data_IF_944770989016
#
_entry.id   IF_944770989016
#
_cell.length_a   1.000
_cell.length_b   1.000
_cell.length_c   1.000
_cell.angle_alpha   90.00
_cell.angle_beta   90.00
_cell.angle_gamma   90.00
#
_symmetry.space_group_name_H-M   'P 1'
#
loop_
_entity.id
_entity.type
_entity.pdbx_description
1 polymer ?
#
# COMPACT_ATOMS: atom_id res chain seq x y z
N UNK A 1 -14.79 3.65 19.55
CA UNK A 1 -13.22 3.00 19.75
C UNK A 1 -13.94 1.67 20.57
N UNK A 2 -12.94 0.93 20.29
CA UNK A 2 -13.11 0.17 21.61
C UNK A 2 -11.08 -0.24 22.07
N UNK A 3 -11.39 -0.75 23.25
CA UNK A 3 -10.15 -0.60 23.69
C UNK A 3 -9.98 -2.24 24.52
N UNK A 4 -9.29 -3.38 23.71
CA UNK A 4 -9.98 -4.62 24.00
C UNK A 4 -11.33 -4.59 23.30
N UNK A 5 -12.49 -5.38 24.81
CA UNK A 5 -13.71 -5.55 24.56
C UNK A 5 -14.30 -4.46 24.71
N UNK A 6 -13.66 -3.38 25.29
CA UNK A 6 -14.37 -2.26 26.17
C UNK A 6 -14.76 -0.75 24.65
N UNK A 7 -16.25 -0.82 24.65
CA UNK A 7 -16.23 0.22 23.97
C UNK A 7 -15.69 1.46 25.14
N UNK A 8 -15.20 2.30 24.32
CA UNK A 8 -14.51 3.81 24.41
C UNK A 8 -15.03 5.36 23.76
N UNK A 9 -15.14 6.15 24.66
CA UNK A 9 -15.32 7.59 23.56
C UNK A 9 -13.83 8.00 23.50
N UNK A 10 -13.56 8.79 22.80
CA UNK A 10 -12.56 9.92 22.58
C UNK A 10 -12.97 11.49 22.03
N UNK A 11 -12.84 11.88 22.91
CA UNK A 11 -13.28 13.26 22.47
C UNK A 11 -11.86 14.35 21.81
N UNK A 12 -10.92 13.60 21.12
CA UNK A 12 -9.26 14.05 21.17
C UNK A 12 -9.71 13.32 19.25
N UNK A 13 -9.10 14.56 18.39
CA UNK A 13 -8.87 13.94 17.14
C UNK A 13 -8.35 12.81 16.56
N UNK A 14 -9.12 11.56 15.69
CA UNK A 14 -8.58 10.67 15.98
C UNK A 14 -7.11 9.85 15.36
N UNK A 15 -6.87 10.81 14.09
CA UNK A 15 -5.02 10.88 14.22
C UNK A 15 -4.79 11.04 15.36
N UNK A 16 -4.52 12.28 16.44
CA UNK A 16 -3.87 12.13 17.63
C UNK A 16 -4.17 10.63 18.44
N UNK A 17 -5.46 11.06 18.36
CA UNK A 17 -5.98 9.25 19.47
C UNK A 17 -5.11 7.95 19.20
N UNK A 18 -5.40 7.40 17.70
CA UNK A 18 -4.33 6.64 17.08
C UNK A 18 -2.79 6.72 17.47
N UNK A 19 -2.00 7.84 17.19
CA UNK A 19 -0.95 8.05 17.20
C UNK A 19 -0.41 7.57 19.31
N UNK A 20 -1.25 8.32 19.61
CA UNK A 20 -0.90 8.24 21.20
C UNK A 20 -1.18 7.01 21.95
N UNK A 21 -2.78 6.09 21.40
CA UNK A 21 -2.91 4.79 21.93
C UNK A 21 -1.54 3.39 21.22
N UNK A 22 -1.19 3.63 20.10
CA UNK A 22 0.05 3.49 19.49
C UNK A 22 1.36 3.66 20.43
N UNK A 23 1.95 5.07 20.89
CA UNK A 23 3.25 5.38 21.52
C UNK A 23 2.72 4.52 22.84
N UNK A 24 1.45 4.69 23.43
CA UNK A 24 0.93 3.84 24.91
C UNK A 24 1.80 2.52 24.94
N UNK A 25 0.65 1.94 23.56
CA UNK A 25 1.56 0.31 23.30
C UNK A 25 2.69 -0.27 23.57
N UNK A 26 3.60 0.62 22.36
CA UNK A 26 4.92 0.61 22.35
C UNK A 26 5.70 0.84 23.93
N UNK A 27 4.91 1.72 24.45
CA UNK A 27 5.84 1.51 26.14
C UNK A 27 5.25 0.73 27.41
N UNK A 28 4.06 -0.13 27.04
CA UNK A 28 3.99 -1.19 27.63
C UNK A 28 4.33 -2.41 27.34
N UNK A 29 4.83 -2.15 26.04
CA UNK A 29 5.06 -3.73 25.49
C UNK A 29 6.95 -3.75 25.23
N UNK A 30 7.70 -2.66 25.75
CA UNK A 30 8.87 -2.69 25.26
C UNK A 30 10.13 -3.24 26.42
N UNK A 31 9.39 -4.19 26.45
CA UNK A 31 10.03 -5.31 27.62
C UNK A 31 10.30 -6.27 26.83
N UNK A 32 9.36 -6.99 25.68
CA UNK A 32 9.30 -7.88 24.73
C UNK A 32 8.87 -7.91 23.17
N UNK A 33 8.91 -8.46 22.63
CA UNK A 33 8.66 -8.64 21.11
C UNK A 33 7.22 -8.11 21.17
N UNK A 34 6.93 -7.65 19.85
CA UNK A 34 5.22 -6.63 19.85
C UNK A 34 5.31 -6.92 18.46
N UNK A 35 3.92 -7.24 18.10
CA UNK A 35 3.59 -6.65 16.74
C UNK A 35 2.13 -5.43 16.96
N UNK A 36 2.49 -4.37 16.41
CA UNK A 36 1.83 -3.11 16.38
C UNK A 36 1.29 -2.82 14.67
N UNK A 37 -0.13 -2.76 14.66
CA UNK A 37 -0.96 -2.19 13.30
C UNK A 37 -1.38 -1.11 13.62
N UNK A 38 -1.28 -0.01 13.25
CA UNK A 38 -1.46 1.24 13.43
C UNK A 38 -2.62 1.65 11.87
N UNK A 39 -3.58 1.47 11.70
CA UNK A 39 -4.27 1.95 10.83
C UNK A 39 -5.04 3.05 10.62
N UNK A 40 -4.27 4.19 10.09
CA UNK A 40 -4.80 5.34 10.23
C UNK A 40 -6.25 5.89 9.41
N UNK A 41 -7.23 6.69 9.74
CA UNK A 41 -7.96 7.39 8.70
C UNK A 41 -7.75 8.03 7.68
N UNK A 42 -6.67 8.79 8.08
CA UNK A 42 -6.20 10.01 7.35
C UNK A 42 -5.46 9.33 5.67
N UNK A 43 -5.87 10.04 4.74
CA UNK A 43 -6.62 11.51 4.83
C UNK A 43 -7.98 11.06 4.18
N UNK A 44 -8.57 10.23 4.41
CA UNK A 44 -9.83 9.40 3.63
C UNK A 44 -11.25 10.75 4.10
N UNK A 45 -11.82 10.49 3.54
CA UNK A 45 -12.80 11.40 4.15
C UNK A 45 -14.24 10.59 5.19
N UNK A 46 -14.28 11.80 5.83
CA UNK A 46 -14.60 13.26 6.16
C UNK A 46 -12.95 14.13 6.15
N UNK A 47 -13.65 15.89 5.23
CA UNK A 47 -12.23 16.37 5.45
C UNK A 47 -12.43 16.94 6.74
N UNK A 48 -11.65 16.69 7.87
CA UNK A 48 -11.88 16.81 9.22
C UNK A 48 -10.07 17.47 9.62
N UNK A 49 -9.78 18.78 10.06
CA UNK A 49 -8.09 19.15 10.40
C UNK A 49 -8.22 19.77 11.75
N UNK A 50 -7.56 19.80 12.85
CA UNK A 50 -7.38 20.68 13.53
C UNK A 50 -6.73 22.23 12.64
N UNK A 51 -7.47 23.77 13.96
CA UNK A 51 -7.04 24.40 13.43
C UNK A 51 -5.52 24.72 13.29
N UNK A 52 -5.10 24.57 14.27
CA UNK A 52 -3.48 24.23 13.67
C UNK A 52 -3.00 23.59 13.11
N UNK A 53 -3.54 22.33 12.04
CA UNK A 53 -2.59 21.85 11.29
C UNK A 53 -3.10 22.80 10.26
N UNK A 54 -4.19 23.05 9.94
CA UNK A 54 -4.70 23.92 8.73
C UNK A 54 -3.73 25.60 8.64
N UNK A 55 -3.40 26.09 9.76
CA UNK A 55 -2.38 27.21 9.53
C UNK A 55 -1.35 26.22 9.11
N UNK A 56 -0.82 26.17 8.86
CA UNK A 56 0.68 25.15 8.47
C UNK A 56 0.68 25.34 6.98
N UNK A 57 -0.65 25.35 6.32
CA UNK A 57 -1.11 25.20 5.07
C UNK A 57 -1.55 26.25 4.55
N UNK A 58 -1.58 27.47 5.36
CA UNK A 58 -2.66 28.83 4.84
C UNK A 58 -2.35 29.11 3.65
N UNK A 59 -1.58 29.12 3.19
CA UNK A 59 -0.38 29.49 1.55
C UNK A 59 -1.24 28.73 0.55
N UNK A 60 -2.35 27.53 0.90
CA UNK A 60 -2.22 26.71 -0.45
C UNK A 60 -4.08 26.97 -0.06
N UNK A 61 -4.26 27.61 -1.26
CA UNK A 61 -5.04 28.11 -1.61
C UNK A 61 -7.01 27.44 -1.54
N UNK A 62 -6.32 26.44 -2.35
CA UNK A 62 -7.39 25.52 -2.11
C UNK A 62 -7.91 24.48 -1.03
N UNK A 63 -9.14 24.95 -0.42
CA UNK A 63 -9.56 24.76 0.99
C UNK A 63 -9.05 22.72 1.22
N UNK A 64 -9.64 22.06 0.03
CA UNK A 64 -10.10 20.65 -0.11
C UNK A 64 -8.45 20.43 0.28
N UNK A 65 -7.50 20.66 -0.14
CA UNK A 65 -6.13 20.17 -0.50
C UNK A 65 -5.10 20.93 0.64
N UNK A 66 -6.06 21.97 1.34
CA UNK A 66 -5.26 22.49 2.55
C UNK A 66 -5.90 21.72 3.51
N UNK A 67 -7.03 20.88 3.82
CA UNK A 67 -7.22 20.56 4.89
C UNK A 67 -6.17 18.82 4.60
N UNK A 68 -6.26 18.44 3.65
CA UNK A 68 -5.90 17.62 2.76
C UNK A 68 -4.33 16.95 3.24
N UNK A 69 -3.61 18.10 3.20
CA UNK A 69 -2.34 17.75 3.66
C UNK A 69 -2.41 18.14 5.31
N UNK A 70 -3.11 18.99 6.18
CA UNK A 70 -3.13 19.32 7.22
C UNK A 70 -3.63 17.80 7.78
N UNK A 71 -4.25 17.20 7.31
CA UNK A 71 -4.13 15.51 8.15
C UNK A 71 -3.72 14.68 7.70
N UNK A 72 -2.58 14.85 6.52
CA UNK A 72 -1.61 13.98 6.52
C UNK A 72 0.14 14.86 7.61
N UNK A 73 -0.05 15.71 7.72
CA UNK A 73 1.18 16.42 8.45
C UNK A 73 0.37 16.01 9.93
N UNK A 74 -0.26 15.94 10.55
CA UNK A 74 -0.99 15.51 12.03
C UNK A 74 -0.71 14.28 11.86
N UNK A 75 -0.79 13.25 11.16
CA UNK A 75 -0.36 11.86 10.81
C UNK A 75 0.99 11.61 10.94
N UNK A 76 2.17 12.53 10.20
CA UNK A 76 3.28 12.65 10.54
C UNK A 76 4.10 12.95 11.25
N UNK A 77 3.31 13.80 11.79
CA UNK A 77 3.68 14.27 13.31
C UNK A 77 3.67 13.19 14.79
N UNK A 78 2.39 12.20 14.41
CA UNK A 78 2.11 11.10 15.29
C UNK A 78 3.24 10.10 14.57
N UNK A 79 3.48 9.66 13.38
CA UNK A 79 4.60 8.85 13.40
C UNK A 79 6.40 9.18 13.69
N UNK A 80 6.77 10.51 13.63
CA UNK A 80 7.76 10.97 14.84
C UNK A 80 7.73 11.13 15.80
N UNK A 81 6.83 10.88 16.31
CA UNK A 81 6.52 10.75 17.80
C UNK A 81 6.44 9.51 18.08
N UNK A 82 6.12 8.23 17.37
CA UNK A 82 6.33 6.86 17.68
C UNK A 82 7.82 6.14 17.32
N UNK A 83 7.93 7.08 16.35
CA UNK A 83 9.80 6.58 16.08
C UNK A 83 10.64 7.50 17.28
N UNK A 84 10.07 8.47 17.63
CA UNK A 84 11.15 8.82 19.21
C UNK A 84 11.17 8.34 20.14
N UNK A 85 9.96 7.77 20.73
CA UNK A 85 9.67 6.76 21.71
C UNK A 85 9.93 5.49 21.54
N UNK A 86 10.51 4.64 19.98
CA UNK A 86 11.29 3.74 19.77
C UNK A 86 12.61 4.11 20.14
N UNK A 87 12.79 4.86 19.44
CA UNK A 87 14.83 5.72 20.17
C UNK A 87 15.06 5.57 21.29
N UNK A 88 14.07 6.49 22.07
CA UNK A 88 14.33 6.78 23.76
C UNK A 88 14.15 5.76 24.35
N UNK A 89 13.91 4.43 23.95
CA UNK A 89 13.84 3.15 24.27
C UNK A 89 14.37 2.03 24.02
N UNK A 90 15.28 2.75 22.70
CA UNK A 90 16.61 1.87 22.28
C UNK A 90 15.90 0.93 21.32
N UNK A 91 14.88 0.92 20.98
CA UNK A 91 14.36 -0.46 20.31
C UNK A 91 14.64 -0.11 18.42
N UNK A 92 15.08 1.03 17.98
CA UNK A 92 15.07 1.19 16.49
C UNK A 92 15.81 0.19 15.72
N UNK A 93 16.86 -0.47 16.54
CA UNK A 93 17.52 -1.29 15.70
C UNK A 93 16.78 -3.17 15.90
N UNK A 94 15.68 -3.46 16.84
CA UNK A 94 15.22 -4.35 17.14
C UNK A 94 13.47 -4.00 16.55
N UNK A 95 13.42 -2.78 15.44
CA UNK A 95 11.99 -3.06 14.95
C UNK A 95 11.85 -2.88 13.72
N UNK A 96 11.12 -3.48 13.07
CA UNK A 96 11.17 -3.60 11.43
C UNK A 96 9.65 -2.62 11.46
N UNK A 97 10.12 -2.15 10.29
CA UNK A 97 8.80 -0.48 10.08
C UNK A 97 8.44 -1.08 8.49
N UNK A 98 7.11 -1.22 9.01
CA UNK A 98 6.52 -0.65 7.25
C UNK A 98 5.42 0.47 7.19
N UNK A 99 6.07 1.19 6.51
CA UNK A 99 4.57 2.28 5.97
C UNK A 99 4.34 2.48 4.85
N UNK A 100 2.77 1.96 4.38
CA UNK A 100 2.24 2.07 3.02
C UNK A 100 0.87 2.49 3.15
N UNK A 101 0.64 3.05 1.98
CA UNK A 101 -0.91 3.62 2.01
C UNK A 101 -1.55 2.32 1.52
N UNK A 102 -3.07 2.38 1.72
CA UNK A 102 -4.27 0.81 1.65
C UNK A 102 -4.45 0.47 -0.28
N UNK A 103 -4.31 1.85 -0.33
CA UNK A 103 -4.36 2.16 -1.83
C UNK A 103 -3.97 3.48 -2.69
N UNK A 104 -4.28 4.02 -3.77
CA UNK A 104 -4.00 5.09 -4.20
C UNK A 104 -5.20 6.17 -4.08
N UNK A 105 -4.57 7.39 -4.50
CA UNK A 105 -5.42 8.27 -3.60
C UNK A 105 -6.88 8.79 -4.41
N UNK A 106 -7.69 9.39 -3.59
CA UNK A 106 -8.98 9.41 -3.92
C UNK A 106 -9.00 10.89 -4.21
N UNK A 107 -9.44 11.63 -5.57
CA UNK A 107 -9.29 12.73 -6.05
C UNK A 107 -10.42 13.69 -5.32
N UNK A 108 -11.44 12.94 -4.84
CA UNK A 108 -12.36 13.60 -3.60
C UNK A 108 -11.94 14.41 -2.42
N UNK A 109 -10.65 14.05 -2.30
CA UNK A 109 -9.98 14.18 -1.03
C UNK A 109 -8.77 15.05 -1.50
N UNK A 110 -8.40 15.55 -2.92
CA UNK A 110 -7.70 16.60 -3.15
C UNK A 110 -6.37 15.47 -3.15
N UNK A 111 -6.44 14.34 -3.42
CA UNK A 111 -5.05 13.99 -3.24
C UNK A 111 -4.98 13.42 -4.66
N UNK A 112 -3.46 13.52 -5.18
CA UNK A 112 -2.52 13.20 -6.31
C UNK A 112 -2.07 11.85 -6.23
N UNK A 113 -2.16 11.97 -7.47
CA UNK A 113 -1.50 10.18 -7.79
C UNK A 113 -0.58 10.66 -8.94
N UNK A 114 0.04 11.61 -8.91
CA UNK A 114 0.93 11.95 -10.53
C UNK A 114 2.46 11.85 -10.02
N UNK A 115 2.98 11.06 -11.11
CA UNK A 115 2.64 11.23 -12.20
C UNK A 115 1.89 10.44 -12.97
N UNK A 116 1.03 9.09 -12.06
CA UNK A 116 0.53 7.61 -12.73
C UNK A 116 -0.85 8.11 -13.46
N UNK A 117 -1.26 7.48 -13.82
CA UNK A 117 -2.89 7.50 -14.18
C UNK A 117 -4.02 6.75 -13.35
N UNK A 118 -4.65 7.77 -13.25
CA UNK A 118 -5.83 6.58 -12.35
C UNK A 118 -5.63 7.29 -10.73
N UNK A 119 -6.50 6.61 -10.30
CA UNK A 119 -6.94 6.97 -8.55
C UNK A 119 -7.58 5.65 -7.73
N UNK A 120 -8.25 5.90 -6.69
CA UNK A 120 -8.71 4.82 -5.57
C UNK A 120 -9.69 3.83 -6.82
N UNK A 121 -9.86 2.78 -6.10
CA UNK A 121 -10.47 1.88 -7.08
C UNK A 121 -10.56 1.96 -8.24
N UNK A 122 -9.52 2.07 -8.97
CA UNK A 122 -8.64 2.13 -10.72
C UNK A 122 -7.85 1.02 -10.20
N UNK A 123 -7.69 0.19 -11.24
CA UNK A 123 -6.08 -1.13 -11.51
C UNK A 123 -5.45 -0.23 -12.04
N UNK A 124 -5.43 1.16 -12.61
CA UNK A 124 -4.08 1.85 -13.23
C UNK A 124 -3.46 2.03 -11.91
N UNK A 125 -1.89 2.54 -12.42
CA UNK A 125 -0.66 2.56 -11.31
C UNK A 125 -1.64 3.68 -10.25
N UNK A 126 -1.71 5.06 -10.63
CA UNK A 126 -2.29 5.60 -9.81
C UNK A 126 -3.67 5.03 -8.46
N UNK A 127 -3.80 4.01 -8.96
CA UNK A 127 -4.76 3.08 -8.23
C UNK A 127 -4.35 1.95 -7.42
N UNK A 128 -3.01 1.44 -7.57
CA UNK A 128 -2.53 0.26 -7.05
C UNK A 128 -0.96 0.88 -6.70
N UNK A 129 -0.52 1.26 -7.48
CA UNK A 129 0.95 1.70 -7.02
C UNK A 129 1.14 3.06 -6.02
N UNK A 130 1.20 2.13 -4.95
CA UNK A 130 1.34 3.55 -3.56
C UNK A 130 2.80 3.38 -2.72
N UNK A 131 2.62 4.66 -1.70
CA UNK A 131 4.14 4.59 -0.86
C UNK A 131 4.49 3.35 -0.56
N UNK A 132 5.39 3.22 -0.54
CA UNK A 132 6.02 2.12 0.30
C UNK A 132 7.07 1.81 1.00
N UNK A 133 7.65 2.22 2.64
CA UNK A 133 8.59 2.81 2.98
C UNK A 133 8.81 1.28 4.04
N UNK A 134 10.18 0.65 4.04
CA UNK A 134 10.89 0.05 4.53
C UNK A 134 11.85 0.07 5.38
N UNK A 135 11.97 0.47 7.34
CA UNK A 135 12.87 0.64 8.44
C UNK A 135 13.07 -0.42 8.48
N UNK A 136 14.33 -0.94 9.00
CA UNK A 136 15.01 -1.67 10.07
C UNK A 136 16.52 -1.39 10.48
N UNK A 137 16.77 -0.70 11.46
CA UNK A 137 18.15 -0.29 11.65
C UNK A 137 18.92 -0.62 11.95
N UNK A 138 20.03 -0.95 11.42
CA UNK A 138 21.12 -1.93 10.59
C UNK A 138 20.80 -2.84 9.80
N UNK A 139 19.72 -3.59 9.18
CA UNK A 139 19.47 -4.57 8.57
C UNK A 139 19.30 -3.83 7.01
N UNK A 140 18.07 -3.15 7.14
CA UNK A 140 17.70 -2.80 5.59
C UNK A 140 18.53 -1.56 5.00
N UNK A 141 19.63 -1.28 4.18
CA UNK A 141 20.07 -0.10 3.92
C UNK A 141 19.70 1.31 4.24
N UNK A 142 20.18 2.47 4.81
CA UNK A 142 19.72 3.84 4.75
C UNK A 142 19.58 4.60 3.46
N UNK A 143 18.57 5.00 3.10
CA UNK A 143 18.39 5.91 2.05
C UNK A 143 18.43 5.17 1.07
N UNK A 144 18.18 4.22 0.81
CA UNK A 144 17.76 3.04 -0.92
C UNK A 144 16.73 3.77 -1.33
N UNK A 145 16.31 3.64 -2.82
CA UNK A 145 14.90 3.52 -3.46
C UNK A 145 15.07 2.22 -3.95
N UNK A 146 14.30 1.06 -3.81
CA UNK A 146 14.11 0.25 -4.36
C UNK A 146 13.06 -0.46 -5.48
N UNK A 147 13.64 -0.54 -7.03
CA UNK A 147 13.11 -0.22 -7.58
C UNK A 147 12.81 -1.46 -8.66
N UNK A 148 12.79 -2.29 -8.02
CA UNK A 148 11.65 -3.99 -8.65
C UNK A 148 10.69 -3.92 -8.08
N UNK A 149 9.73 -4.77 -8.59
CA UNK A 149 8.04 -4.52 -8.27
C UNK A 149 7.95 -5.39 -6.82
N UNK A 150 7.27 -5.19 -6.05
CA UNK A 150 7.04 -5.60 -4.38
C UNK A 150 5.63 -5.94 -4.15
N UNK A 151 4.57 -6.36 -3.42
CA UNK A 151 3.27 -6.17 -3.23
C UNK A 151 2.99 -6.33 -1.74
N UNK A 152 2.30 -5.96 -1.16
CA UNK A 152 1.77 -5.58 0.01
C UNK A 152 1.49 -7.32 1.21
N UNK A 153 1.04 -7.93 0.03
CA UNK A 153 1.04 -9.39 0.17
C UNK A 153 2.72 -9.70 0.81
N UNK A 154 3.77 -9.36 0.58
CA UNK A 154 5.45 -9.67 1.27
C UNK A 154 5.43 -8.86 2.47
N UNK A 155 4.61 -8.35 2.77
CA UNK A 155 4.62 -7.70 4.59
C UNK A 155 5.10 -8.90 5.54
N UNK A 156 3.83 -10.13 4.97
CA UNK A 156 3.51 -10.85 6.35
C UNK A 156 4.84 -12.14 6.00
N UNK A 157 5.08 -12.40 5.21
CA UNK A 157 6.21 -13.53 4.90
C UNK A 157 7.60 -12.65 5.75
N UNK A 158 8.39 -11.69 5.62
CA UNK A 158 9.09 -10.83 5.73
C UNK A 158 8.67 -10.71 7.55
N UNK A 159 7.81 -10.23 7.99
CA UNK A 159 7.50 -9.41 9.10
C UNK A 159 7.51 -11.58 10.17
N UNK A 160 7.30 -12.77 9.39
CA UNK A 160 7.12 -13.75 10.31
C UNK A 160 8.73 -14.37 10.49
N UNK A 161 9.64 -13.95 8.97
CA UNK A 161 11.35 -14.46 8.65
C UNK A 161 11.89 -13.72 10.33
N UNK A 162 11.01 -12.38 10.23
CA UNK A 162 11.72 -11.40 11.36
C UNK A 162 11.49 -11.75 12.39
N UNK A 163 10.24 -12.48 12.92
CA UNK A 163 10.17 -12.88 13.82
C UNK A 163 10.68 -14.04 14.07
N UNK A 164 11.35 -14.70 13.57
CA UNK A 164 12.11 -16.36 13.85
C UNK A 164 11.70 -17.52 13.18
N UNK A 165 10.30 -17.46 12.86
CA UNK A 165 9.58 -17.94 11.81
C UNK A 165 9.86 -18.58 10.55
N UNK A 166 10.26 -20.27 10.43
CA UNK A 166 10.46 -20.90 9.51
C UNK A 166 8.85 -20.80 8.34
N UNK A 167 8.67 -20.20 7.14
CA UNK A 167 7.80 -20.80 6.13
C UNK A 167 7.52 -21.59 5.93
N UNK A 168 6.01 -22.51 6.51
CA UNK A 168 6.03 -23.48 6.01
C UNK A 168 5.08 -23.31 4.37
N UNK A 169 5.65 -24.28 3.64
CA UNK A 169 5.12 -24.62 2.24
C UNK A 169 3.18 -24.68 2.33
N UNK A 170 3.05 -25.58 3.28
CA UNK A 170 1.50 -26.05 3.67
C UNK A 170 0.48 -24.30 3.93
N UNK A 171 1.09 -23.22 4.26
CA UNK A 171 0.60 -21.93 4.44
C UNK A 171 0.17 -20.94 2.92
N UNK A 172 1.02 -21.70 1.83
CA UNK A 172 0.49 -21.08 0.43
C UNK A 172 0.96 -19.19 0.48
N UNK A 173 1.92 -19.27 0.63
CA UNK A 173 1.64 -17.61 0.47
C UNK A 173 2.12 -17.15 -0.48
N UNK A 174 1.09 -16.16 -0.53
CA UNK A 174 2.05 -15.28 -2.17
C UNK A 174 2.91 -14.29 -2.49
N UNK A 175 3.27 -14.18 -1.09
CA UNK A 175 4.37 -13.12 -0.99
C UNK A 175 5.62 -13.70 -0.63
N UNK A 176 6.89 -12.64 -0.73
CA UNK A 176 7.84 -13.52 -0.13
C UNK A 176 8.76 -12.32 0.71
N UNK A 177 9.53 -12.84 1.39
CA UNK A 177 10.48 -12.16 2.46
C UNK A 177 11.56 -11.35 1.37
N UNK A 178 11.03 -10.20 1.55
CA UNK A 178 11.90 -9.26 1.31
C UNK A 178 13.54 -8.77 1.44
N UNK A 179 13.61 -9.26 2.76
CA UNK A 179 15.15 -8.94 3.35
C UNK A 179 16.41 -9.35 2.47
N UNK A 180 16.47 -10.66 2.17
CA UNK A 180 17.55 -10.77 1.04
C UNK A 180 17.54 -9.92 0.08
N UNK A 181 16.55 -9.15 -0.88
CA UNK A 181 16.16 -8.41 -1.95
C UNK A 181 16.91 -7.22 -1.38
N UNK A 182 16.46 -6.87 0.14
CA UNK A 182 17.28 -5.32 -0.06
C UNK A 182 18.40 -5.12 0.28
N UNK A 183 18.99 -6.25 1.37
CA UNK A 183 20.17 -6.42 1.38
C UNK A 183 21.44 -6.59 0.58
N UNK A 184 20.96 -6.93 -0.48
CA UNK A 184 21.24 -7.21 -1.99
C UNK A 184 21.90 -8.87 -2.04
N UNK A 185 21.36 -9.75 -0.69
CA UNK A 185 21.86 -11.11 -0.81
C UNK A 185 21.20 -12.00 -2.51
N UNK A 186 19.74 -11.20 -2.69
CA UNK A 186 19.42 -11.65 -4.10
C UNK A 186 19.32 -10.56 -4.82
N UNK A 187 19.52 -10.77 -6.08
CA UNK A 187 19.56 -9.28 -7.22
C UNK A 187 18.90 -9.86 -8.41
N UNK A 188 17.89 -10.64 -8.55
CA UNK A 188 16.83 -11.27 -9.06
C UNK A 188 15.58 -10.48 -8.87
N UNK A 189 14.47 -10.58 -9.65
CA UNK A 189 12.91 -10.04 -9.23
C UNK A 189 12.53 -10.75 -7.66
N UNK A 190 11.68 -10.11 -6.73
CA UNK A 190 10.82 -10.85 -6.10
C UNK A 190 10.26 -11.64 -6.13
N UNK A 191 9.41 -11.37 -8.01
CA UNK A 191 8.48 -11.41 -8.14
C UNK A 191 8.63 -11.83 -9.83
N UNK A 192 7.83 -12.58 -10.82
CA UNK A 192 8.14 -12.85 -11.95
C UNK A 192 7.08 -12.45 -12.10
N UNK A 193 5.74 -12.57 -11.70
CA UNK A 193 4.44 -11.16 -12.06
C UNK A 193 3.77 -11.13 -10.64
N UNK A 194 3.35 -9.71 -10.45
CA UNK A 194 2.11 -9.35 -9.77
C UNK A 194 0.79 -9.55 -10.58
N UNK A 195 -0.07 -9.70 -9.52
CA UNK A 195 -1.76 -9.79 -10.24
C UNK A 195 -2.94 -9.66 -9.27
N UNK A 196 -3.52 -8.03 -9.75
CA UNK A 196 -5.07 -7.56 -9.25
C UNK A 196 -6.46 -7.86 -9.66
N UNK A 197 -7.31 -7.97 -8.91
CA UNK A 197 -8.70 -8.48 -9.06
C UNK A 197 -9.18 -7.92 -8.01
N UNK A 198 -10.07 -6.95 -8.55
CA UNK A 198 -11.66 -6.03 -8.33
C UNK A 198 -12.73 -6.26 -8.65
N UNK A 199 -13.41 -6.98 -7.75
CA UNK A 199 -15.12 -6.53 -8.43
C UNK A 199 -15.63 -5.35 -7.60
N UNK A 200 -16.02 -4.53 -9.25
CA UNK A 200 -17.09 -3.30 -9.13
C UNK A 200 -18.05 -3.31 -8.41
N UNK A 201 -18.21 -4.40 -7.19
CA UNK A 201 -19.57 -4.53 -6.99
C UNK A 201 -20.53 -4.61 -8.25
N UNK A 202 -20.29 -4.92 -9.46
CA UNK A 202 -21.33 -5.36 -10.03
C UNK A 202 -21.11 -6.81 -10.70
N UNK A 203 -22.82 -7.14 -10.66
CA UNK A 203 -23.45 -8.47 -11.12
C UNK A 203 -23.03 -8.60 -12.66
N UNK A 204 -22.13 -8.16 -13.36
CA UNK A 204 -21.81 -7.93 -14.69
C UNK A 204 -19.92 -8.15 -14.25
N UNK A 205 -19.74 -9.28 -14.53
CA UNK A 205 -18.08 -9.93 -14.94
C UNK A 205 -17.26 -8.88 -15.62
N UNK A 206 -18.11 -8.56 -16.84
CA UNK A 206 -17.13 -7.60 -17.66
C UNK A 206 -17.18 -6.06 -17.49
N UNK A 207 -17.77 -6.02 -15.72
CA UNK A 207 -17.09 -4.74 -15.13
C UNK A 207 -16.55 -4.61 -13.93
N UNK A 208 -15.55 -5.57 -13.96
CA UNK A 208 -14.57 -6.00 -12.87
C UNK A 208 -13.34 -5.32 -13.32
N UNK A 209 -12.67 -4.78 -12.57
CA UNK A 209 -11.46 -4.32 -12.65
C UNK A 209 -10.00 -5.51 -12.84
N UNK A 210 -9.27 -5.51 -13.56
CA UNK A 210 -7.90 -6.20 -12.97
C UNK A 210 -6.64 -6.00 -13.76
N UNK A 211 -5.87 -6.32 -13.28
CA UNK A 211 -4.23 -6.30 -14.14
C UNK A 211 -3.50 -7.01 -13.70
N UNK A 212 -2.59 -7.38 -14.64
CA UNK A 212 -1.00 -8.12 -14.36
C UNK A 212 0.37 -7.22 -14.72
N UNK A 213 0.69 -7.16 -13.85
CA UNK A 213 2.36 -6.58 -14.13
C UNK A 213 3.45 -7.84 -14.31
N UNK A 214 4.36 -7.80 -15.20
CA UNK A 214 5.31 -8.92 -15.33
C UNK A 214 6.76 -7.70 -15.78
N UNK A 215 7.59 -7.26 -14.60
CA UNK A 215 8.74 -6.48 -14.39
C UNK A 215 7.87 -5.27 -15.00
N UNK A 216 8.35 -4.69 -16.46
CA UNK A 216 7.72 -3.14 -16.70
C UNK A 216 6.80 -3.23 -17.52
N UNK A 217 5.97 -4.50 -18.29
CA UNK A 217 5.00 -4.52 -18.45
C UNK A 217 3.60 -4.63 -17.91
N UNK A 218 2.78 -3.96 -17.91
CA UNK A 218 1.10 -4.15 -17.07
C UNK A 218 0.56 -4.42 -18.41
N UNK A 219 -0.84 -5.55 -18.19
CA UNK A 219 -2.28 -5.43 -18.84
C UNK A 219 -3.14 -5.18 -18.04
N UNK A 220 -3.66 -4.22 -18.59
CA UNK A 220 -5.10 -3.70 -17.36
C UNK A 220 -5.86 -3.76 -18.07
N UNK A 221 -7.39 -4.05 -17.60
CA UNK A 221 -8.66 -3.70 -17.63
C UNK A 221 -8.64 -2.66 -16.58
N UNK A 222 -9.11 -1.66 -16.59
CA UNK A 222 -9.70 -0.45 -15.81
C UNK A 222 -11.38 -1.06 -15.70
N UNK A 223 -11.25 -1.08 -14.51
CA UNK A 223 -13.01 -1.22 -14.27
C UNK A 223 -14.17 -0.18 -14.71
N UNK A 224 -15.21 -0.35 -14.87
CA UNK A 224 -16.18 0.35 -15.47
C UNK A 224 -16.03 1.10 -16.67
N UNK A 225 -16.06 0.17 -17.70
CA UNK A 225 -16.38 0.40 -19.08
C UNK A 225 -16.45 -1.33 -19.35
N UNK A 226 -16.84 -0.94 -20.73
CA UNK A 226 -16.74 -2.33 -22.27
C UNK A 226 -14.92 -2.24 -22.44
N UNK A 227 -14.44 -1.49 -21.84
CA UNK A 227 -13.32 -1.91 -22.58
C UNK A 227 -12.52 -2.60 -22.20
N UNK A 228 -11.54 -2.69 -23.56
CA UNK A 228 -10.69 -4.08 -23.81
C UNK A 228 -9.49 -3.59 -22.80
N UNK A 229 -8.51 -4.75 -22.22
CA UNK A 229 -7.56 -4.76 -21.35
C UNK A 229 -6.67 -3.66 -22.68
N UNK A 230 -5.43 -2.92 -21.95
CA UNK A 230 -4.81 -2.04 -22.85
C UNK A 230 -3.67 -2.53 -21.94
N UNK A 231 -2.50 -2.30 -23.01
CA UNK A 231 -1.13 -3.23 -22.58
C UNK A 231 -0.13 -1.71 -22.39
N UNK A 232 0.80 -1.78 -21.35
CA UNK A 232 1.55 -0.31 -21.13
C UNK A 232 2.74 -0.92 -20.77
N UNK A 233 4.21 -0.33 -20.91
CA UNK A 233 5.78 -0.52 -20.87
C UNK A 233 5.85 0.93 -19.85
N UNK A 234 5.48 0.44 -18.23
CA UNK A 234 5.70 1.34 -17.28
C UNK A 234 7.43 1.44 -17.34
N UNK A 235 8.24 1.44 -17.84
CA UNK A 235 9.82 1.98 -17.85
C UNK A 235 9.52 3.55 -18.67
N UNK A 236 8.98 2.83 -19.96
CA UNK A 236 8.59 4.65 -20.86
C UNK A 236 7.77 5.38 -20.42
N UNK A 237 6.68 4.68 -19.88
CA UNK A 237 5.19 5.45 -19.58
C UNK A 237 4.36 5.30 -18.56
N UNK A 238 4.99 5.85 -17.54
CA UNK A 238 4.40 5.63 -16.27
C UNK A 238 3.21 6.17 -16.12
N UNK A 239 2.67 7.35 -16.69
CA UNK A 239 1.22 7.54 -16.67
C UNK A 239 0.58 6.80 -17.47
N UNK A 240 0.13 5.97 -18.50
CA UNK A 240 -0.10 4.15 -18.82
C UNK A 240 -1.25 5.61 -20.59
N UNK A 241 -0.31 6.51 -21.22
CA UNK A 241 -0.67 7.32 -21.95
C UNK A 241 -1.06 6.58 -23.49
N UNK A 242 0.01 5.72 -23.53
CA UNK A 242 0.26 4.89 -24.84
C UNK A 242 -0.36 3.35 -24.74
N UNK A 243 -1.66 2.98 -24.95
CA UNK A 243 -1.78 1.64 -25.19
C UNK A 243 -0.95 0.86 -26.66
N UNK A 244 0.18 0.07 -26.23
CA UNK A 244 0.80 -0.59 -27.36
C UNK A 244 0.18 -2.22 -27.51
N UNK A 245 -1.23 -2.33 -27.47
CA UNK A 245 -2.03 -3.54 -27.30
C UNK A 245 -1.55 -3.93 -29.02
N UNK A 246 -1.73 -3.05 -29.76
CA UNK A 246 -1.62 -3.18 -31.49
C UNK A 246 -0.42 -3.44 -31.93
N UNK A 247 0.56 -2.88 -31.43
CA UNK A 247 1.87 -2.36 -31.77
C UNK A 247 2.64 -4.47 -31.01
N UNK A 248 2.00 -4.83 -29.57
CA UNK A 248 2.67 -5.82 -29.04
C UNK A 248 1.51 -7.10 -29.21
N UNK A 249 1.10 -7.38 -29.73
CA UNK A 249 -0.28 -8.37 -30.09
C UNK A 249 0.70 -9.91 -28.74
N UNK A 250 1.89 -9.73 -29.42
CA UNK A 250 1.82 -11.57 -28.95
C UNK A 250 2.73 -11.52 -27.62
N UNK A 251 2.43 -10.16 -26.58
CA UNK A 251 3.10 -9.47 -25.27
C UNK A 251 1.98 -9.88 -24.84
N UNK A 252 0.82 -8.93 -25.62
CA UNK A 252 -0.92 -8.91 -25.38
C UNK A 252 -1.45 -10.35 -25.03
N UNK A 253 -0.67 -11.28 -25.86
CA UNK A 253 -2.22 -12.76 -25.48
C UNK A 253 -1.21 -12.83 -24.85
N UNK A 254 -0.11 -13.30 -24.11
CA UNK A 254 0.87 -14.20 -23.85
C UNK A 254 0.61 -13.52 -21.92
N UNK A 255 0.45 -12.32 -21.65
CA UNK A 255 -0.26 -11.35 -20.62
C UNK A 255 -1.67 -11.68 -19.77
N UNK A 256 -2.61 -12.03 -21.47
CA UNK A 256 -3.79 -12.38 -20.69
C UNK A 256 -3.92 -13.60 -20.44
N UNK A 257 -3.08 -14.53 -21.18
CA UNK A 257 -2.94 -15.91 -20.87
C UNK A 257 -2.91 -15.74 -19.55
N UNK A 258 -1.48 -15.53 -19.09
CA UNK A 258 -1.05 -15.52 -17.66
C UNK A 258 -1.88 -15.21 -16.78
N UNK A 259 -2.89 -13.96 -16.83
CA UNK A 259 -4.05 -13.42 -16.07
C UNK A 259 -5.11 -14.37 -15.80
N UNK A 260 -5.91 -14.87 -16.90
CA UNK A 260 -6.44 -15.93 -16.97
C UNK A 260 -6.48 -17.29 -16.43
N UNK A 261 -4.88 -17.50 -16.47
CA UNK A 261 -4.76 -18.90 -15.85
C UNK A 261 -4.47 -18.62 -14.42
N UNK A 262 -3.81 -17.86 -14.02
CA UNK A 262 -4.23 -17.01 -12.86
C UNK A 262 -5.69 -17.19 -11.55
N UNK A 263 -6.66 -16.05 -12.36
CA UNK A 263 -7.45 -16.10 -12.13
C UNK A 263 -8.52 -17.15 -12.12
N UNK A 264 -8.42 -18.65 -13.06
CA UNK A 264 -8.80 -19.61 -12.83
C UNK A 264 -8.85 -20.50 -11.40
N UNK A 265 -8.02 -20.43 -10.78
CA UNK A 265 -7.77 -20.96 -9.70
C UNK A 265 -8.29 -19.92 -8.31
N UNK A 266 -8.49 -19.09 -8.67
CA UNK A 266 -8.94 -18.22 -7.66
C UNK A 266 -10.72 -18.52 -7.65
N UNK A 267 -11.02 -18.54 -5.87
CA UNK A 267 -11.76 -18.07 -5.59
C UNK A 267 -13.24 -17.23 -6.06
N UNK A 268 -14.18 -17.47 -6.70
CA UNK A 268 -15.04 -16.69 -7.99
C UNK A 268 -15.51 -15.47 -6.52
N UNK A 269 -15.35 -13.96 -7.27
CA UNK A 269 -16.08 -13.29 -6.44
C UNK A 269 -17.47 -13.16 -6.23
N UNK A 270 -17.42 -12.73 -4.71
CA UNK A 270 -18.72 -12.91 -4.04
C UNK A 270 -19.78 -14.31 -3.53
N UNK A 271 -18.60 -15.27 -3.88
CA UNK A 271 -19.02 -16.87 -3.23
C UNK A 271 -18.36 -17.20 -1.92
N UNK A 272 -17.89 -16.22 -1.47
CA UNK A 272 -17.63 -16.44 0.38
C UNK A 272 -18.56 -16.17 1.17
N UNK A 273 -19.21 -16.87 1.82
CA UNK A 273 -20.37 -16.47 2.76
C UNK A 273 -19.83 -16.11 3.73
#
# INVERSE_FOLDING_TARGET
MHRGPEKIEMKEYSTDAFGREAIEFIERNKKKPFFLFVSYITPHVPMEAKESDLKRFEHIKDPLRRTSLAMIACMDDNVGRMLKVLKDNKLEKDTLIFFISDNGGYPGNASLCTPYSGSKSQMLEGGIHVPFIMQWKGTIPRGKVYGKPIISLDIKPTALVAAGATIKDQWQLDGVDLIPYLNGQKTSDPHESLYWRYNAWSKKPEQNGWAIRKGDWMLVRNGWAKAKPALYNLSKDKAQKNDLSKSQPERYDEMLKMWQQWDKDNIKPGSLK
#
